data_IF_678270507347
#
_entry.id   IF_678270507347
#
_cell.length_a   1.000
_cell.length_b   1.000
_cell.length_c   1.000
_cell.angle_alpha   90.00
_cell.angle_beta   90.00
_cell.angle_gamma   90.00
#
_symmetry.space_group_name_H-M   'P 1'
#
loop_
_entity.id
_entity.type
_entity.pdbx_description
1 polymer ?
#
# COMPACT_ATOMS: atom_id res chain seq x y z
N UNK A 1 -14.48 -1.57 5.23
CA UNK A 1 -15.45 -1.44 6.13
C UNK A 1 -15.60 -2.73 6.56
N UNK A 2 -15.99 -3.87 5.32
CA UNK A 2 -16.09 -5.76 5.96
C UNK A 2 -15.39 -6.08 6.80
N UNK A 3 -13.84 -6.14 6.40
CA UNK A 3 -12.89 -6.49 7.08
C UNK A 3 -12.64 -6.01 8.18
N UNK A 4 -12.66 -4.79 8.88
CA UNK A 4 -12.80 -3.96 10.26
C UNK A 4 -14.06 -5.05 11.02
N UNK A 5 -15.40 -4.90 10.55
CA UNK A 5 -15.95 -5.35 11.56
C UNK A 5 -16.28 -7.18 11.64
N UNK A 6 -15.38 -7.99 10.67
CA UNK A 6 -15.21 -9.31 10.89
C UNK A 6 -14.10 -9.52 12.04
N UNK A 7 -13.29 -8.85 11.32
CA UNK A 7 -11.55 -8.37 12.41
C UNK A 7 -11.96 -8.35 13.74
N UNK A 8 -12.21 -7.16 14.21
CA UNK A 8 -12.93 -6.86 15.05
C UNK A 8 -13.86 -6.62 15.84
N UNK A 9 -15.27 -7.23 15.63
CA UNK A 9 -16.77 -7.42 16.28
C UNK A 9 -16.91 -6.38 16.83
N UNK A 10 -16.61 -5.25 16.00
CA UNK A 10 -17.48 -3.74 16.37
C UNK A 10 -18.53 -3.89 15.13
N UNK A 11 -19.43 -2.19 16.20
CA UNK A 11 -20.75 -2.13 15.23
C UNK A 11 -20.27 -1.43 13.85
N UNK A 12 -20.81 -1.42 13.03
CA UNK A 12 -20.99 -0.76 11.84
C UNK A 12 -20.78 0.58 12.21
N UNK A 13 -21.18 1.46 12.84
CA UNK A 13 -21.40 2.73 13.69
C UNK A 13 -19.57 2.93 14.02
N UNK A 14 -19.53 2.26 15.11
CA UNK A 14 -17.90 2.24 15.23
C UNK A 14 -17.48 2.09 13.96
N UNK A 15 -17.18 1.10 12.80
CA UNK A 15 -16.24 0.94 11.80
C UNK A 15 -16.13 2.43 10.99
N UNK A 16 -17.27 2.61 10.69
CA UNK A 16 -17.63 4.23 10.14
C UNK A 16 -17.07 5.46 10.82
N UNK A 17 -17.26 5.43 12.11
CA UNK A 17 -15.72 6.26 12.82
C UNK A 17 -14.37 6.15 12.71
N UNK A 18 -14.57 5.25 12.82
CA UNK A 18 -12.76 4.60 12.88
C UNK A 18 -12.27 5.02 11.50
N UNK A 19 -12.89 4.78 10.25
CA UNK A 19 -12.84 5.06 8.82
C UNK A 19 -12.66 6.84 9.01
N UNK A 20 -13.57 7.24 9.24
CA UNK A 20 -13.59 8.76 9.14
C UNK A 20 -12.74 9.68 9.68
N UNK A 21 -11.54 8.73 10.45
CA UNK A 21 -10.92 9.19 11.24
C UNK A 21 -9.42 8.88 10.32
N UNK A 22 -9.03 8.27 9.40
CA UNK A 22 -8.42 8.14 8.96
C UNK A 22 -8.04 9.21 7.37
N UNK A 23 -6.78 9.34 7.05
CA UNK A 23 -6.44 10.38 5.68
C UNK A 23 -6.99 9.58 4.83
N UNK A 24 -8.15 10.34 4.02
CA UNK A 24 -8.54 9.96 2.78
C UNK A 24 -8.03 8.78 1.67
N UNK A 25 -9.20 7.84 1.20
CA UNK A 25 -8.39 7.60 0.35
C UNK A 25 -8.33 8.30 -0.72
N UNK A 26 -8.34 9.52 -1.53
CA UNK A 26 -8.04 9.70 -3.00
C UNK A 26 -6.84 10.76 -2.16
N UNK A 27 -6.59 11.19 -1.10
CA UNK A 27 -5.60 11.90 -0.75
C UNK A 27 -4.38 11.40 -0.48
N UNK A 28 -4.72 9.95 -0.30
CA UNK A 28 -3.17 8.38 -0.44
C UNK A 28 -2.98 8.39 -1.79
N UNK A 29 -3.92 8.61 -2.42
CA UNK A 29 -3.68 7.83 -3.76
C UNK A 29 -2.95 9.00 -4.29
N UNK A 30 -3.21 9.99 -4.68
CA UNK A 30 -2.21 11.60 -4.74
C UNK A 30 -0.97 11.48 -4.47
N UNK A 31 -0.64 11.26 -3.31
CA UNK A 31 0.12 10.97 -2.18
C UNK A 31 1.43 10.04 -2.75
N UNK A 32 0.96 8.84 -3.11
CA UNK A 32 1.35 7.27 -3.44
C UNK A 32 2.70 7.27 -5.02
N UNK A 33 3.58 6.90 -4.86
CA UNK A 33 4.52 6.58 -6.25
C UNK A 33 4.21 5.46 -6.90
N UNK A 34 3.25 4.42 -5.75
CA UNK A 34 3.21 2.80 -6.43
C UNK A 34 1.71 2.96 -5.53
N UNK A 35 1.03 2.04 -5.79
CA UNK A 35 -0.48 1.62 -4.92
C UNK A 35 -0.11 -0.18 -5.36
N UNK A 36 -0.63 -0.62 -4.08
CA UNK A 36 -0.91 -2.18 -4.30
C UNK A 36 -2.40 -2.39 -4.13
N UNK A 37 -3.36 -2.91 -4.84
CA UNK A 37 -4.84 -3.47 -4.87
C UNK A 37 -4.92 -4.70 -3.84
N UNK A 38 -5.19 -4.41 -2.15
CA UNK A 38 -5.58 -5.86 -1.41
C UNK A 38 -6.45 -6.50 -1.60
N UNK A 39 -7.95 -5.65 -2.98
CA UNK A 39 -9.20 -6.10 -2.47
C UNK A 39 -9.59 -7.51 -2.67
N UNK A 40 -8.33 -8.18 -4.05
CA UNK A 40 -8.39 -8.99 -5.02
C UNK A 40 -7.79 -10.27 -4.14
N UNK A 41 -7.50 -11.62 -4.43
CA UNK A 41 -6.97 -12.32 -3.72
C UNK A 41 -5.84 -12.13 -3.50
N UNK A 42 -4.96 -13.43 -2.51
CA UNK A 42 -3.83 -13.12 -1.93
C UNK A 42 -2.75 -13.43 -3.18
N UNK A 43 -3.12 -13.97 -3.63
CA UNK A 43 -2.30 -14.54 -5.28
C UNK A 43 -2.19 -12.66 -6.19
N UNK A 44 -3.03 -12.40 -6.00
CA UNK A 44 -2.91 -10.60 -6.68
C UNK A 44 -2.40 -9.71 -6.74
N UNK A 45 -2.48 -9.99 -5.13
CA UNK A 45 -1.69 -9.21 -4.00
C UNK A 45 -0.06 -9.34 -4.34
N UNK A 46 0.27 -10.77 -3.94
CA UNK A 46 1.48 -11.06 -4.05
C UNK A 46 2.31 -11.34 -5.42
N UNK A 47 1.70 -10.98 -6.58
CA UNK A 47 2.36 -10.71 -8.09
C UNK A 47 2.55 -9.18 -8.26
N UNK A 48 1.43 -8.38 -7.24
CA UNK A 48 1.77 -6.96 -7.48
C UNK A 48 3.13 -6.51 -6.95
N UNK A 49 3.34 -7.06 -5.35
CA UNK A 49 4.42 -7.21 -4.37
C UNK A 49 5.43 -7.71 -4.77
N UNK A 50 5.94 -8.51 -5.91
CA UNK A 50 7.06 -9.06 -6.78
C UNK A 50 7.33 -8.71 -7.68
N UNK A 51 6.31 -7.44 -8.36
CA UNK A 51 6.50 -6.67 -9.57
C UNK A 51 7.27 -5.41 -9.07
N UNK A 52 6.95 -4.85 -8.07
CA UNK A 52 7.43 -3.62 -6.81
C UNK A 52 8.74 -3.94 -6.18
N UNK A 53 9.03 -5.04 -5.56
CA UNK A 53 10.10 -5.32 -5.13
C UNK A 53 11.53 -5.67 -5.92
N UNK A 54 11.06 -6.20 -7.40
CA UNK A 54 12.07 -6.26 -8.71
C UNK A 54 12.60 -4.51 -8.75
N UNK A 55 11.31 -3.80 -8.80
CA UNK A 55 11.92 -2.44 -9.45
C UNK A 55 12.79 -1.78 -8.38
N UNK A 56 12.10 -2.18 -7.22
CA UNK A 56 13.38 -1.15 -5.54
C UNK A 56 14.64 -1.84 -5.98
N UNK A 57 14.71 -3.58 -6.08
CA UNK A 57 16.17 -3.75 -6.10
C UNK A 57 16.58 -2.90 -7.00
N UNK A 58 16.11 -2.72 -8.34
CA UNK A 58 16.35 -2.16 -9.44
C UNK A 58 17.21 -0.43 -8.90
N UNK A 59 16.10 -0.06 -8.35
CA UNK A 59 16.37 1.41 -7.89
C UNK A 59 17.77 1.30 -6.89
N UNK A 60 17.66 0.63 -6.20
CA UNK A 60 18.89 0.74 -5.04
C UNK A 60 19.69 -0.06 -5.62
N UNK A 61 19.70 -0.45 -6.68
CA UNK A 61 21.30 -1.06 -7.32
C UNK A 61 21.96 0.42 -8.27
N UNK A 62 20.72 0.85 -8.88
CA UNK A 62 21.13 2.29 -9.68
C UNK A 62 21.56 3.34 -8.77
N UNK A 63 21.07 3.56 -7.70
CA UNK A 63 21.40 4.65 -6.79
C UNK A 63 22.63 4.66 -6.17
N UNK A 64 23.69 3.33 -6.35
CA UNK A 64 24.68 3.06 -5.43
C UNK A 64 25.81 3.22 -7.26
N UNK A 65 25.49 3.71 -7.84
CA UNK A 65 26.54 4.12 -8.97
C UNK A 65 26.68 5.28 -9.41
N UNK A 66 26.13 6.88 -8.96
CA UNK A 66 26.06 7.94 -9.07
C UNK A 66 27.27 8.77 -8.36
N UNK A 67 27.71 8.34 -7.38
CA UNK A 67 28.96 8.67 -6.67
C UNK A 67 30.22 8.05 -6.86
N UNK A 68 30.76 8.71 -7.70
CA UNK A 68 31.94 8.59 -7.77
C UNK A 68 32.10 9.82 -8.66
N UNK A 69 32.72 10.83 -8.66
CA UNK A 69 32.96 11.70 -9.74
C UNK A 69 34.51 12.91 -9.08
N UNK A 70 36.20 12.53 -9.46
CA UNK A 70 37.32 12.84 -8.81
C UNK A 70 37.17 14.34 -8.89
#
# INVERSE_FOLDING_TARGET
>A
RQRLLERDRITPKQADSILQQQVSRQTRHQKADDLIDTSGSLHDTQQQVERLHQRYLQMAQGEHSTEHKP
#
